data_IF_800060409714
#
_entry.id   IF_800060409714
#
_cell.length_a   1.000
_cell.length_b   1.000
_cell.length_c   1.000
_cell.angle_alpha   90.00
_cell.angle_beta   90.00
_cell.angle_gamma   90.00
#
_symmetry.space_group_name_H-M   'P 1'
#
loop_
_entity.id
_entity.type
_entity.pdbx_description
1 polymer ?
#
# COMPACT_ATOMS: atom_id res chain seq x y z
N UNK A 1 -28.57 -7.94 37.19
CA UNK A 1 -27.03 -7.68 37.54
C UNK A 1 -25.94 -8.28 36.53
N UNK A 2 -26.28 -9.10 35.39
CA UNK A 2 -24.75 -9.37 34.51
C UNK A 2 -25.14 -9.14 33.25
N UNK A 3 -24.93 -7.28 33.23
CA UNK A 3 -25.16 -7.16 31.84
C UNK A 3 -23.71 -7.60 30.89
N UNK A 4 -22.84 -8.20 31.59
CA UNK A 4 -21.61 -8.58 31.15
C UNK A 4 -21.41 -10.01 30.33
N UNK A 5 -22.82 -10.27 30.32
CA UNK A 5 -22.54 -11.85 30.21
C UNK A 5 -22.72 -12.04 28.08
N UNK A 6 -23.21 -10.85 27.70
CA UNK A 6 -23.50 -10.65 26.39
C UNK A 6 -22.37 -9.50 25.85
N UNK A 7 -21.38 -9.48 25.86
CA UNK A 7 -20.23 -8.73 25.59
C UNK A 7 -19.42 -9.58 24.23
N UNK A 8 -20.04 -9.00 22.88
CA UNK A 8 -19.05 -10.16 22.13
C UNK A 8 -17.50 -10.05 22.15
N UNK A 9 -16.89 -10.76 21.05
CA UNK A 9 -15.48 -10.63 21.53
C UNK A 9 -14.69 -8.81 21.39
N UNK A 10 -13.89 -9.01 22.45
CA UNK A 10 -13.73 -7.55 22.33
C UNK A 10 -12.65 -7.08 20.65
N UNK A 11 -12.69 -6.28 20.29
CA UNK A 11 -12.33 -6.09 19.22
C UNK A 11 -11.05 -6.58 19.07
N UNK A 12 -9.97 -5.99 19.83
CA UNK A 12 -8.74 -6.47 20.57
C UNK A 12 -8.27 -7.99 20.15
N UNK A 13 -9.46 -8.80 20.59
CA UNK A 13 -9.41 -9.99 20.16
C UNK A 13 -9.55 -10.36 18.63
N UNK A 14 -10.60 -9.53 18.14
CA UNK A 14 -11.12 -10.06 16.71
C UNK A 14 -9.75 -10.03 15.81
N UNK A 15 -8.95 -8.54 16.24
CA UNK A 15 -7.65 -8.35 15.69
C UNK A 15 -6.32 -9.39 15.86
N UNK A 16 -6.61 -10.32 16.84
CA UNK A 16 -5.50 -11.50 17.17
C UNK A 16 -6.05 -12.96 16.55
N UNK A 17 -7.46 -12.71 16.49
CA UNK A 17 -7.68 -14.16 15.83
C UNK A 17 -8.01 -14.70 14.43
N UNK A 18 -8.12 -13.32 13.86
CA UNK A 18 -8.03 -13.37 12.12
C UNK A 18 -6.62 -13.26 11.90
N UNK A 19 -6.34 -13.55 10.41
CA UNK A 19 -5.14 -13.77 10.22
C UNK A 19 -5.31 -12.82 8.82
N UNK A 20 -4.63 -12.34 8.32
CA UNK A 20 -4.17 -11.85 6.73
C UNK A 20 -5.40 -12.24 6.22
N UNK A 21 -4.44 -13.91 5.74
CA UNK A 21 -5.09 -14.61 4.68
C UNK A 21 -6.91 -14.91 4.76
N UNK A 22 -7.61 -14.29 6.05
CA UNK A 22 -9.14 -14.47 6.19
C UNK A 22 -9.79 -13.11 5.42
N UNK A 23 -8.92 -12.07 5.48
CA UNK A 23 -9.85 -11.03 4.97
C UNK A 23 -8.94 -10.46 3.88
N UNK A 24 -8.08 -10.75 3.30
CA UNK A 24 -7.62 -9.80 1.67
C UNK A 24 -7.75 -9.81 0.72
N UNK A 25 -7.80 -8.99 0.36
CA UNK A 25 -8.55 -9.43 -1.17
C UNK A 25 -7.41 -10.56 -2.33
N UNK A 26 -7.71 -11.22 -2.88
CA UNK A 26 -7.20 -12.40 -4.02
C UNK A 26 -7.82 -12.28 -5.17
N UNK A 27 -9.03 -11.88 -5.39
CA UNK A 27 -9.17 -11.67 -6.99
C UNK A 27 -9.33 -10.31 -7.26
N UNK A 28 -8.94 -10.41 -8.74
CA UNK A 28 -9.08 -8.68 -9.36
C UNK A 28 -7.66 -8.07 -9.14
N UNK A 29 -6.26 -8.61 -8.34
CA UNK A 29 -4.97 -8.28 -7.99
C UNK A 29 -4.40 -7.58 -9.54
N UNK A 30 -4.34 -6.55 -9.21
CA UNK A 30 -3.82 -5.34 -10.37
C UNK A 30 -1.93 -5.46 -9.97
N UNK A 31 -1.40 -6.00 -10.71
CA UNK A 31 0.20 -5.50 -10.75
C UNK A 31 0.67 -4.92 -11.95
N UNK A 32 1.85 -4.49 -11.46
CA UNK A 32 2.62 -3.61 -12.79
C UNK A 32 4.10 -3.91 -13.20
N UNK A 33 4.45 -4.00 -14.36
CA UNK A 33 5.85 -4.26 -14.49
C UNK A 33 6.70 -3.03 -14.41
N UNK A 34 7.65 -2.80 -13.99
CA UNK A 34 8.59 -1.83 -13.79
C UNK A 34 8.75 -1.42 -15.05
N UNK A 35 8.93 -1.95 -16.45
CA UNK A 35 8.96 -1.64 -17.39
C UNK A 35 7.71 -0.77 -18.10
N UNK A 36 6.87 -0.87 -17.09
CA UNK A 36 5.57 0.08 -17.89
C UNK A 36 5.62 1.33 -17.52
N UNK A 37 5.11 1.98 -18.77
CA UNK A 37 4.90 3.68 -18.78
C UNK A 37 4.17 4.11 -17.80
N UNK A 38 4.54 5.02 -17.39
CA UNK A 38 4.41 5.94 -15.94
C UNK A 38 2.97 6.27 -16.73
N UNK A 39 2.80 6.78 -17.88
CA UNK A 39 1.43 7.41 -18.08
C UNK A 39 0.54 6.36 -18.74
N UNK A 40 0.58 5.55 -18.48
CA UNK A 40 -0.51 4.44 -18.63
C UNK A 40 -0.71 3.39 -16.90
N UNK A 41 -0.10 3.84 -16.22
CA UNK A 41 0.00 3.04 -14.74
C UNK A 41 -1.28 4.73 -14.26
N UNK A 42 -0.53 6.03 -14.32
CA UNK A 42 -1.51 7.09 -13.96
C UNK A 42 -2.88 6.95 -14.27
N UNK A 43 -2.92 6.49 -15.45
CA UNK A 43 -4.76 6.60 -16.06
C UNK A 43 -4.85 5.14 -15.36
N UNK A 44 -4.34 4.12 -14.91
CA UNK A 44 -4.74 3.30 -14.02
C UNK A 44 -5.34 3.52 -12.83
N UNK A 45 -4.69 3.84 -12.53
CA UNK A 45 -4.50 5.46 -10.97
C UNK A 45 -6.08 5.57 -10.96
N UNK A 46 -6.02 6.64 -12.04
CA UNK A 46 -7.12 6.89 -11.47
C UNK A 46 -8.66 7.01 -12.27
N UNK A 47 -8.29 5.96 -13.20
CA UNK A 47 -9.77 5.10 -13.52
C UNK A 47 -10.19 4.31 -12.38
N UNK A 48 -9.58 3.87 -11.90
CA UNK A 48 -9.93 3.07 -10.89
C UNK A 48 -9.79 3.37 -9.45
N UNK A 49 -9.49 4.41 -9.70
CA UNK A 49 -9.52 5.60 -8.18
C UNK A 49 -8.67 4.59 -7.06
N UNK A 50 -7.53 4.05 -7.60
CA UNK A 50 -6.88 3.46 -6.54
C UNK A 50 -5.54 4.20 -5.94
N UNK A 51 -4.75 4.09 -4.86
CA UNK A 51 -3.72 5.20 -4.76
C UNK A 51 -2.01 4.27 -4.75
N UNK A 52 -2.35 3.46 -5.54
CA UNK A 52 -0.68 2.41 -5.69
C UNK A 52 -1.07 0.83 -6.11
N UNK A 53 -0.31 0.57 -6.78
CA UNK A 53 -0.14 -0.61 -7.37
C UNK A 53 1.55 -1.32 -6.88
N UNK A 54 1.14 -2.03 -6.63
CA UNK A 54 2.47 -3.44 -6.31
C UNK A 54 3.64 -3.28 -7.92
N UNK A 55 4.16 -3.37 -8.01
CA UNK A 55 5.37 -3.75 -8.77
C UNK A 55 6.18 -4.80 -8.39
N UNK A 56 5.79 -5.57 -9.77
CA UNK A 56 6.38 -7.13 -9.61
C UNK A 56 7.17 -7.02 -10.70
N UNK A 57 8.04 -8.69 -10.67
CA UNK A 57 8.84 -8.96 -11.82
C UNK A 57 8.42 -10.05 -12.68
N UNK A 58 9.06 -10.88 -13.32
CA UNK A 58 8.66 -12.39 -13.96
C UNK A 58 8.02 -13.50 -13.33
N UNK A 59 8.68 -12.80 -12.01
CA UNK A 59 8.26 -14.63 -11.22
C UNK A 59 7.09 -13.80 -10.27
N UNK A 60 6.81 -13.04 -10.32
CA UNK A 60 5.16 -12.04 -9.60
C UNK A 60 6.13 -12.11 -8.08
N UNK A 61 7.14 -11.47 -7.85
CA UNK A 61 7.89 -11.05 -6.83
C UNK A 61 7.77 -9.53 -6.69
N UNK A 62 7.50 -9.05 -5.69
CA UNK A 62 7.31 -7.72 -5.70
C UNK A 62 8.49 -7.02 -5.00
N UNK A 63 8.84 -5.61 -6.20
CA UNK A 63 10.05 -4.97 -6.24
C UNK A 63 9.65 -4.06 -5.49
N UNK A 64 8.46 -3.53 -5.86
CA UNK A 64 8.47 -2.49 -4.75
C UNK A 64 6.75 -1.93 -5.64
N UNK A 65 6.11 -0.81 -5.12
CA UNK A 65 5.24 -0.04 -5.06
C UNK A 65 5.02 1.38 -6.05
N UNK A 66 4.09 1.69 -7.04
CA UNK A 66 3.81 2.89 -7.41
C UNK A 66 2.71 3.16 -6.89
N UNK A 67 2.71 4.62 -6.75
CA UNK A 67 2.01 5.38 -5.80
C UNK A 67 1.38 6.81 -6.77
N UNK A 68 0.26 7.21 -6.51
CA UNK A 68 -0.06 8.76 -6.76
C UNK A 68 1.22 9.59 -6.59
N UNK A 69 1.54 9.92 -5.41
CA UNK A 69 2.85 10.41 -4.64
C UNK A 69 4.08 10.52 -5.60
N UNK A 70 4.20 9.10 -6.14
CA UNK A 70 5.38 9.12 -6.64
C UNK A 70 4.89 9.70 -7.99
N UNK A 71 4.15 9.70 -8.92
CA UNK A 71 4.00 10.55 -9.87
C UNK A 71 3.72 11.65 -9.72
N UNK A 72 2.96 12.45 -8.77
CA UNK A 72 2.96 13.96 -8.89
C UNK A 72 4.36 14.67 -8.50
N UNK A 73 5.40 13.47 -7.48
CA UNK A 73 6.76 13.98 -7.27
C UNK A 73 7.77 14.60 -8.63
N UNK A 74 7.13 13.47 -9.77
CA UNK A 74 7.97 13.85 -11.06
C UNK A 74 7.63 15.72 -11.85
N UNK A 75 6.23 16.21 -10.61
CA UNK A 75 5.82 17.32 -11.12
C UNK A 75 6.26 18.73 -10.35
N UNK A 76 7.15 18.34 -9.39
CA UNK A 76 7.85 18.65 -8.10
C UNK A 76 6.91 19.24 -7.22
N UNK A 77 5.94 18.47 -6.96
CA UNK A 77 4.96 18.88 -5.94
C UNK A 77 4.85 17.63 -5.11
N UNK A 78 6.26 17.28 -4.48
CA UNK A 78 6.58 15.97 -3.65
C UNK A 78 6.76 16.19 -2.31
N UNK A 79 6.57 15.32 -1.48
CA UNK A 79 6.95 15.37 -0.10
C UNK A 79 8.61 15.17 0.62
N UNK A 80 9.43 15.43 -0.95
CA UNK A 80 10.85 15.18 -0.66
C UNK A 80 11.14 16.51 -0.79
N UNK A 81 10.86 17.59 -1.31
CA UNK A 81 11.30 18.86 -1.50
C UNK A 81 11.61 19.79 -0.69
N UNK A 82 12.13 20.44 -0.03
CA UNK A 82 12.48 20.97 0.94
C UNK A 82 12.49 22.38 0.65
N UNK A 83 11.93 23.30 1.41
CA UNK A 83 12.57 24.60 1.05
C UNK A 83 13.47 25.14 0.74
N UNK A 84 14.70 24.57 1.22
CA UNK A 84 16.07 24.66 0.81
C UNK A 84 16.16 23.86 -0.62
N UNK A 85 15.55 22.96 -0.83
CA UNK A 85 15.35 22.69 -2.38
C UNK A 85 14.44 23.52 -3.58
N UNK A 86 13.89 24.23 -2.84
CA UNK A 86 12.98 25.07 -3.51
C UNK A 86 13.59 26.73 -4.21
N UNK A 87 14.94 26.77 -2.94
CA UNK A 87 15.38 28.05 -3.26
C UNK A 87 16.39 27.79 -4.00
N UNK A 88 17.12 26.44 -4.16
CA UNK A 88 18.20 26.36 -5.15
C UNK A 88 17.16 26.01 -6.51
N UNK A 89 16.05 25.25 -6.26
CA UNK A 89 15.69 25.54 -8.08
C UNK A 89 15.36 26.69 -8.37
N UNK A 90 15.03 27.61 -7.60
CA UNK A 90 14.43 29.51 -7.81
C UNK A 90 16.04 29.95 -8.35
N UNK A 91 17.39 29.26 -8.06
CA UNK A 91 18.80 29.60 -8.44
C UNK A 91 18.95 29.15 -9.36
N UNK A 92 18.35 28.43 -10.16
CA UNK A 92 19.00 27.24 -11.27
C UNK A 92 19.42 26.30 -11.17
N UNK A 93 19.59 26.05 -9.94
CA UNK A 93 19.98 24.56 -9.43
C UNK A 93 19.12 23.56 -9.52
N UNK A 94 19.21 22.16 -10.72
CA UNK A 94 18.27 21.18 -10.40
C UNK A 94 17.80 20.58 -9.38
N UNK A 95 16.96 20.08 -9.44
CA UNK A 95 16.58 19.41 -7.84
C UNK A 95 17.15 18.34 -7.60
N UNK A 96 17.75 17.63 -7.42
CA UNK A 96 18.41 16.58 -7.49
C UNK A 96 17.92 15.40 -6.66
N UNK A 97 16.58 15.64 -6.06
CA UNK A 97 15.80 13.97 -5.85
C UNK A 97 14.69 13.98 -6.31
N UNK A 98 14.80 14.83 -7.45
CA UNK A 98 13.45 14.51 -7.96
C UNK A 98 13.58 13.09 -9.19
N UNK A 99 12.86 12.20 -8.51
CA UNK A 99 12.74 10.91 -9.85
C UNK A 99 11.42 11.71 -10.97
N UNK A 100 12.87 11.25 -11.88
CA UNK A 100 12.12 11.51 -13.07
C UNK A 100 12.54 10.24 -14.03
N UNK A 101 11.69 9.88 -15.02
CA UNK A 101 11.70 8.67 -15.71
C UNK A 101 10.33 8.58 -16.59
N UNK A 102 10.32 7.70 -17.90
CA UNK A 102 9.11 7.28 -18.55
C UNK A 102 8.10 6.15 -18.14
N UNK A 103 9.27 4.97 -17.19
CA UNK A 103 9.31 3.71 -16.68
C UNK A 103 8.77 3.59 -15.39
N UNK A 104 7.66 3.13 -14.82
CA UNK A 104 7.34 2.88 -13.40
C UNK A 104 8.69 2.40 -12.51
N UNK A 105 10.23 1.68 -12.99
CA UNK A 105 10.70 1.41 -12.45
C UNK A 105 11.54 2.94 -11.75
N UNK A 106 11.51 3.81 -12.55
CA UNK A 106 12.82 5.00 -12.31
C UNK A 106 12.14 5.59 -11.37
N UNK A 107 10.78 5.72 -10.97
CA UNK A 107 10.02 6.53 -10.14
C UNK A 107 9.62 5.39 -8.74
N UNK A 108 8.86 4.18 -8.61
CA UNK A 108 8.30 3.16 -7.92
C UNK A 108 9.63 3.99 -6.07
N UNK A 109 8.32 3.36 -5.73
CA UNK A 109 8.91 3.37 -4.04
C UNK A 109 9.91 1.73 -3.75
N UNK A 110 11.46 1.53 -3.20
CA UNK A 110 11.30 0.17 -2.89
C UNK A 110 12.15 0.24 -2.34
N UNK A 111 12.19 -0.83 -0.84
CA UNK A 111 11.45 -2.08 -1.12
C UNK A 111 9.58 -1.83 -0.70
N UNK A 112 9.12 -2.24 -1.55
CA UNK A 112 7.82 -2.28 -0.92
C UNK A 112 7.55 -2.89 0.80
N UNK A 113 6.65 -2.24 1.26
CA UNK A 113 6.16 -2.78 2.70
C UNK A 113 5.28 -3.57 2.17
N UNK A 114 5.77 -5.34 2.84
CA UNK A 114 4.51 -5.95 2.65
C UNK A 114 4.14 -6.80 4.03
N UNK A 115 3.44 -7.93 3.69
CA UNK A 115 2.76 -8.89 4.94
C UNK A 115 2.89 -9.99 4.72
N UNK A 116 3.01 -10.79 5.45
CA UNK A 116 2.41 -12.34 5.40
C UNK A 116 1.27 -12.54 5.34
N UNK A 117 0.88 -13.59 4.70
CA UNK A 117 -0.73 -14.22 4.72
C UNK A 117 -1.13 -14.89 6.35
N UNK A 118 -0.04 -15.04 7.28
CA UNK A 118 -0.09 -15.84 8.34
C UNK A 118 -0.06 -14.36 9.34
N UNK A 119 0.46 -13.64 9.58
CA UNK A 119 -0.03 -12.47 10.04
C UNK A 119 -0.87 -12.00 10.22
N UNK A 120 -1.11 -11.53 11.75
CA UNK A 120 -2.60 -11.25 12.63
C UNK A 120 -3.02 -9.60 11.94
N UNK A 121 -4.40 -9.67 11.72
CA UNK A 121 -5.02 -8.23 11.70
C UNK A 121 -4.32 -7.24 12.48
N UNK A 122 -4.13 -7.61 13.62
CA UNK A 122 -3.55 -6.53 14.66
C UNK A 122 -2.18 -6.17 14.54
N UNK A 123 -1.28 -6.92 13.74
CA UNK A 123 -0.17 -6.19 13.40
C UNK A 123 -0.34 -5.60 11.95
N UNK A 124 -1.60 -6.18 10.91
CA UNK A 124 -1.69 -5.35 9.89
C UNK A 124 -2.10 -4.28 10.25
N UNK A 125 -3.04 -3.76 11.23
CA UNK A 125 -3.31 -2.08 11.80
C UNK A 125 -2.52 -1.59 12.27
N UNK A 126 -1.65 -1.73 12.80
CA UNK A 126 -0.39 -1.41 13.71
C UNK A 126 0.51 -1.05 12.64
N UNK A 127 1.11 -1.56 11.77
CA UNK A 127 1.78 -1.14 10.28
C UNK A 127 1.06 -0.18 9.30
N UNK A 128 -0.15 -0.10 9.41
CA UNK A 128 -0.84 1.19 8.41
C UNK A 128 -1.32 2.31 9.01
N UNK A 129 -1.11 2.40 10.60
CA UNK A 129 -1.69 3.27 11.75
C UNK A 129 0.08 3.82 11.38
N UNK A 130 0.82 3.47 11.76
CA UNK A 130 2.64 4.06 11.78
C UNK A 130 3.40 4.45 11.09
N UNK A 131 2.78 3.53 9.74
CA UNK A 131 3.34 3.68 8.25
C UNK A 131 2.57 4.96 7.65
N UNK A 132 1.04 4.92 7.98
CA UNK A 132 0.13 5.83 7.48
C UNK A 132 0.25 5.46 6.18
N UNK A 133 -0.40 4.27 6.25
CA UNK A 133 -0.90 3.76 4.91
C UNK A 133 -2.11 3.05 5.05
N UNK A 134 -2.82 2.86 3.42
CA UNK A 134 -4.23 2.27 3.90
C UNK A 134 -4.31 0.69 3.06
N UNK A 135 -3.07 0.11 2.76
CA UNK A 135 -3.04 -0.75 1.57
C UNK A 135 -1.80 -1.54 1.81
N UNK A 136 -1.75 -2.81 2.13
CA UNK A 136 -0.56 -3.53 2.22
C UNK A 136 -0.42 -4.73 1.49
N UNK A 137 0.48 -4.99 0.52
CA UNK A 137 1.10 -6.23 -0.38
C UNK A 137 1.24 -6.86 0.41
N UNK A 138 0.70 -8.52 0.01
CA UNK A 138 0.33 -9.28 0.63
C UNK A 138 1.08 -10.53 -0.09
N UNK A 139 2.27 -11.21 0.53
CA UNK A 139 3.04 -12.02 -0.53
C UNK A 139 3.23 -12.75 0.43
N UNK A 140 3.40 -14.04 -0.20
CA UNK A 140 4.15 -15.78 0.31
C UNK A 140 5.57 -15.61 0.69
N UNK A 141 6.08 -17.14 0.61
CA UNK A 141 7.49 -17.03 1.71
C UNK A 141 8.57 -16.55 0.59
N UNK A 142 8.19 -16.59 -1.11
CA UNK A 142 9.48 -16.17 -1.63
C UNK A 142 9.01 -15.38 -2.04
N UNK A 143 8.19 -14.29 -1.59
CA UNK A 143 8.20 -12.75 -2.01
C UNK A 143 7.46 -12.56 -3.13
N UNK A 144 6.47 -13.52 -3.44
CA UNK A 144 5.48 -13.32 -4.49
C UNK A 144 4.06 -12.77 -3.83
N UNK A 145 3.61 -11.85 -4.92
CA UNK A 145 2.32 -11.60 -4.60
C UNK A 145 1.23 -12.39 -4.61
N UNK A 146 0.63 -12.30 -3.39
CA UNK A 146 -0.74 -13.13 -3.32
C UNK A 146 -1.79 -12.47 -2.82
N UNK A 147 -1.99 -11.46 -2.87
CA UNK A 147 -3.02 -10.60 -2.55
C UNK A 147 -3.13 -9.23 -1.71
N UNK A 148 -3.64 -8.29 -1.42
CA UNK A 148 -3.71 -7.10 -1.47
C UNK A 148 -4.82 -7.17 -0.06
N UNK A 149 -4.47 -6.22 0.68
CA UNK A 149 -4.98 -5.92 2.30
C UNK A 149 -5.58 -4.02 2.46
N UNK A 150 -6.51 -4.00 2.43
CA UNK A 150 -6.81 -2.91 2.80
C UNK A 150 -7.57 -2.17 3.98
N UNK A 151 -7.25 -0.97 4.71
CA UNK A 151 -7.88 -0.70 5.24
C UNK A 151 -9.56 -0.95 5.08
N UNK A 152 -10.10 -0.70 3.96
CA UNK A 152 -11.94 -0.71 4.23
C UNK A 152 -12.03 -2.72 4.41
N UNK A 153 -11.01 -3.15 3.64
CA UNK A 153 -11.26 -4.83 4.10
C UNK A 153 -11.46 -5.47 5.45
N UNK A 154 -10.41 -4.96 5.87
CA UNK A 154 -10.23 -5.01 7.49
C UNK A 154 -11.80 -4.63 8.24
N UNK A 155 -12.11 -3.54 7.92
CA UNK A 155 -13.16 -2.46 8.62
C UNK A 155 -14.37 -3.68 8.10
N UNK A 156 -14.33 -4.10 6.78
CA UNK A 156 -15.77 -5.18 6.47
C UNK A 156 -15.88 -6.40 7.27
N UNK A 157 -14.44 -6.83 7.31
CA UNK A 157 -14.50 -8.03 8.57
C UNK A 157 -14.63 -7.77 9.96
N UNK A 158 -13.86 -6.97 10.48
CA UNK A 158 -14.64 -6.22 11.88
C UNK A 158 -15.94 -6.28 11.86
N UNK A 159 -16.45 -5.69 11.17
CA UNK A 159 -17.88 -5.12 11.10
C UNK A 159 -19.16 -6.60 11.05
N UNK A 160 -18.53 -7.36 10.35
CA UNK A 160 -19.06 -8.78 9.91
C UNK A 160 -19.06 -9.96 11.40
N UNK A 161 -17.75 -9.58 11.90
CA UNK A 161 -17.39 -10.73 13.35
C UNK A 161 -18.10 -10.06 14.29
N UNK A 162 -18.41 -8.54 14.58
CA UNK A 162 -19.49 -7.90 15.14
C UNK A 162 -20.83 -8.28 15.01
N UNK A 163 -21.42 -9.00 13.93
CA UNK A 163 -22.61 -8.95 13.34
C UNK A 163 -22.92 -10.56 13.80
N UNK A 164 -23.86 -10.95 14.69
CA UNK A 164 -24.07 -12.39 14.81
C UNK A 164 -25.59 -12.12 15.04
#
# INVERSE_FOLDING_TARGET
MNSDLNAGPMPSRIGLEMQVRDVMTTANVISISKYESVVNVANILAEKNISGLPVVDKENKVLGIITQADILSMVGVGREHTFKDLLKYMLGEPLHERRVGDHVGDIMTSPALTIRPDASIAEAVRIMDEKRIRRLTVVDEKGELIGILTRADILKAVIKKMKW
#
